data_IF_307165590872
#
_entry.id   IF_307165590872
#
_cell.length_a   1.000
_cell.length_b   1.000
_cell.length_c   1.000
_cell.angle_alpha   90.00
_cell.angle_beta   90.00
_cell.angle_gamma   90.00
#
_symmetry.space_group_name_H-M   'P 1'
#
loop_
_entity.id
_entity.type
_entity.pdbx_description
1 polymer ?
#
# COMPACT_ATOMS: atom_id res chain seq x y z
N UNK A 1 -22.80 27.94 2.79
CA UNK A 1 -21.50 26.91 3.04
C UNK A 1 -21.39 26.26 2.66
N UNK A 2 -20.60 25.37 1.45
CA UNK A 2 -20.55 24.28 1.18
C UNK A 2 -20.27 23.17 1.66
N UNK A 3 -21.41 22.31 1.78
CA UNK A 3 -20.81 21.17 2.28
C UNK A 3 -19.72 20.22 0.95
N UNK A 4 -18.83 19.66 1.83
CA UNK A 4 -17.73 19.12 1.36
C UNK A 4 -17.59 18.01 1.37
N UNK A 5 -18.18 16.73 0.06
CA UNK A 5 -18.17 15.29 0.46
C UNK A 5 -17.24 15.02 0.10
N UNK A 6 -16.08 13.91 0.77
CA UNK A 6 -14.66 13.35 0.66
C UNK A 6 -15.62 11.51 0.83
N UNK A 7 -14.56 11.24 -0.23
CA UNK A 7 -15.15 9.77 -0.45
C UNK A 7 -14.28 9.07 -0.86
N UNK A 8 -13.92 8.16 -0.57
CA UNK A 8 -13.14 6.94 -0.63
C UNK A 8 -12.84 6.38 -2.57
N UNK A 9 -12.11 6.76 -3.54
CA UNK A 9 -12.39 6.03 -4.51
C UNK A 9 -11.23 4.42 -4.90
N UNK A 10 -10.75 4.34 -3.74
CA UNK A 10 -9.86 3.26 -4.18
C UNK A 10 -8.82 2.58 -2.85
N UNK A 11 -8.59 1.77 -2.72
CA UNK A 11 -8.27 1.00 -1.46
C UNK A 11 -6.94 -0.34 -1.89
N UNK A 12 -6.10 0.06 -1.36
CA UNK A 12 -4.96 -0.95 -1.39
C UNK A 12 -4.06 -1.42 -0.13
N UNK A 13 -4.19 -2.87 0.15
CA UNK A 13 -3.58 -3.38 1.56
C UNK A 13 -2.27 -4.44 0.84
N UNK A 14 -1.30 -4.61 1.68
CA UNK A 14 -0.66 -4.71 2.18
C UNK A 14 -0.33 -5.49 3.50
N UNK A 15 -0.22 -7.28 4.07
CA UNK A 15 -0.38 -7.48 5.21
C UNK A 15 -0.04 -8.56 5.23
N UNK A 16 -0.04 -9.20 6.46
CA UNK A 16 0.25 -10.42 7.12
C UNK A 16 -0.80 -11.34 6.90
N UNK A 17 -2.25 -10.89 6.41
CA UNK A 17 -3.84 -11.31 6.67
C UNK A 17 -3.27 -11.78 4.99
N UNK A 18 -3.11 -10.38 4.70
CA UNK A 18 -2.71 -10.67 3.27
C UNK A 18 -2.73 -9.53 2.00
N UNK A 19 -2.05 -10.19 0.62
CA UNK A 19 -1.82 -8.80 -0.22
C UNK A 19 -2.99 -8.77 -1.19
N UNK A 20 -3.21 -7.28 -1.19
CA UNK A 20 -4.90 -7.14 -1.83
C UNK A 20 -5.80 -7.16 -0.83
N UNK A 21 -7.16 -6.66 -1.33
CA UNK A 21 -8.29 -6.26 -0.63
C UNK A 21 -8.88 -7.92 -0.21
N UNK A 22 -8.97 -8.32 -1.21
CA UNK A 22 -10.40 -9.84 -1.34
C UNK A 22 -9.14 -10.36 0.25
N UNK A 23 -7.66 -10.95 -0.78
CA UNK A 23 -7.05 -11.73 0.11
C UNK A 23 -7.18 -11.28 1.50
N UNK A 24 -6.81 -9.85 1.65
CA UNK A 24 -6.82 -9.35 3.14
C UNK A 24 -8.07 -9.79 4.12
N UNK A 25 -9.26 -9.67 3.27
CA UNK A 25 -10.48 -9.84 3.62
C UNK A 25 -10.79 -10.93 4.47
N UNK A 26 -10.01 -11.88 3.18
CA UNK A 26 -10.52 -13.68 3.82
C UNK A 26 -9.75 -13.86 4.77
N UNK A 27 -8.52 -13.38 4.91
CA UNK A 27 -7.25 -13.73 5.65
C UNK A 27 -7.71 -13.06 7.06
N UNK A 28 -8.90 -11.65 7.27
CA UNK A 28 -9.30 -11.46 8.44
C UNK A 28 -10.32 -11.69 9.35
N UNK A 29 -11.15 -12.44 8.11
CA UNK A 29 -12.63 -13.20 8.73
C UNK A 29 -12.20 -14.57 8.80
N UNK A 30 -11.33 -14.94 8.51
CA UNK A 30 -10.69 -16.75 8.43
C UNK A 30 -10.07 -16.78 9.58
N UNK A 31 -9.09 -17.61 9.67
CA UNK A 31 -7.99 -17.37 10.75
C UNK A 31 -6.95 -16.96 10.74
N UNK A 32 -6.52 -15.79 11.42
CA UNK A 32 -5.32 -14.57 11.07
C UNK A 32 -4.21 -15.10 11.86
N UNK A 33 -2.52 -15.26 10.56
CA UNK A 33 -2.26 -16.20 11.21
C UNK A 33 -1.46 -15.91 12.79
N UNK A 34 -0.89 -16.58 13.50
CA UNK A 34 -0.70 -17.02 14.95
C UNK A 34 0.90 -17.13 14.56
N UNK A 35 1.42 -15.75 14.97
CA UNK A 35 2.98 -16.03 15.62
C UNK A 35 3.73 -14.67 14.43
N UNK A 36 4.37 -15.72 13.41
CA UNK A 36 5.49 -14.76 12.48
C UNK A 36 4.25 -13.62 11.82
N UNK A 37 4.33 -12.65 11.61
CA UNK A 37 2.98 -11.70 10.96
C UNK A 37 3.87 -11.19 9.97
N UNK A 38 5.08 -11.58 9.08
CA UNK A 38 5.55 -10.99 8.31
C UNK A 38 4.20 -11.56 7.00
N UNK A 39 4.73 -10.22 6.01
CA UNK A 39 4.19 -10.58 4.64
C UNK A 39 4.43 -11.44 4.07
N UNK A 40 3.87 -12.64 3.56
CA UNK A 40 4.57 -13.85 3.17
C UNK A 40 3.69 -13.50 1.25
N UNK A 41 4.21 -14.44 0.46
CA UNK A 41 4.34 -14.66 -0.98
C UNK A 41 4.22 -12.93 -1.64
N UNK A 42 5.32 -12.04 -1.05
CA UNK A 42 5.29 -10.43 -1.83
C UNK A 42 6.15 -10.31 -2.62
N UNK A 43 5.64 -10.38 -3.65
CA UNK A 43 6.98 -10.04 -4.87
C UNK A 43 6.86 -8.17 -5.17
N UNK A 44 7.70 -7.41 -4.71
CA UNK A 44 7.61 -6.21 -4.88
C UNK A 44 7.88 -5.51 -6.51
N UNK A 45 8.14 -6.73 -7.14
CA UNK A 45 8.50 -6.43 -8.53
C UNK A 45 7.56 -5.94 -9.66
N UNK A 46 6.51 -6.63 -9.29
CA UNK A 46 4.83 -6.12 -9.66
C UNK A 46 4.71 -4.98 -9.75
N UNK A 47 5.09 -3.83 -8.51
CA UNK A 47 4.18 -2.91 -8.68
C UNK A 47 5.31 -1.60 -8.74
N UNK A 48 6.52 -1.66 -9.37
CA UNK A 48 7.53 -1.31 -9.80
C UNK A 48 7.74 -0.85 -11.15
N UNK A 49 7.69 0.47 -11.54
CA UNK A 49 8.18 0.18 -13.03
C UNK A 49 9.59 -0.19 -13.30
N UNK A 50 10.49 -0.19 -12.88
CA UNK A 50 11.98 -0.44 -12.97
C UNK A 50 12.11 -1.70 -12.13
N UNK A 51 11.59 -2.93 -12.00
CA UNK A 51 12.11 -4.23 -11.29
C UNK A 51 13.40 -3.94 -10.20
N UNK A 52 14.49 -2.92 -10.59
CA UNK A 52 15.86 -2.84 -10.47
C UNK A 52 15.57 -1.83 -8.95
N UNK A 53 14.20 -0.85 -8.86
CA UNK A 53 13.87 0.00 -7.92
C UNK A 53 13.42 -0.95 -6.73
N UNK A 54 12.60 -1.82 -6.75
CA UNK A 54 12.54 -2.30 -5.61
C UNK A 54 13.35 -3.09 -4.94
N UNK A 55 14.50 -3.85 -5.66
CA UNK A 55 15.52 -4.50 -5.39
C UNK A 55 16.21 -3.42 -3.94
N UNK A 56 16.40 -1.90 -4.54
CA UNK A 56 16.75 -0.77 -4.25
C UNK A 56 16.22 -0.18 -2.53
N UNK A 57 15.06 -0.93 -3.13
CA UNK A 57 13.82 -0.06 -1.44
C UNK A 57 14.13 -0.93 -0.33
N UNK A 58 13.76 0.01 0.81
CA UNK A 58 13.05 -1.41 1.73
C UNK A 58 12.11 -1.93 1.71
N UNK A 59 11.88 -2.31 2.78
CA UNK A 59 10.67 -3.14 2.89
C UNK A 59 9.03 -2.26 3.07
N UNK A 60 9.36 -1.32 4.25
CA UNK A 60 8.59 -0.19 4.09
C UNK A 60 8.06 0.22 3.11
N UNK A 61 8.79 0.83 2.38
CA UNK A 61 8.87 1.62 0.65
C UNK A 61 7.90 0.35 -0.24
N UNK A 62 8.58 -1.17 -0.06
CA UNK A 62 8.12 -1.99 -1.16
C UNK A 62 6.64 -1.69 -0.46
N UNK A 63 6.22 -1.61 0.91
CA UNK A 63 4.59 -1.69 0.89
C UNK A 63 4.16 -0.56 0.64
N UNK A 64 3.92 0.59 1.12
CA UNK A 64 3.72 1.76 0.65
C UNK A 64 3.40 1.91 -1.12
N UNK A 65 4.22 1.62 -1.86
CA UNK A 65 4.11 2.10 -3.25
C UNK A 65 3.05 0.85 -3.63
N UNK A 66 2.90 -0.86 -2.90
CA UNK A 66 2.32 -1.62 -3.28
C UNK A 66 0.96 -1.21 -3.37
N UNK A 67 0.98 -1.07 -1.98
CA UNK A 67 -0.49 -0.30 -1.23
C UNK A 67 -1.12 0.48 -2.31
N UNK A 68 -0.11 1.77 -2.47
CA UNK A 68 -0.46 3.20 -3.11
C UNK A 68 -0.60 2.42 -4.81
N UNK A 69 -0.04 1.44 -5.51
CA UNK A 69 -0.34 1.15 -6.95
C UNK A 69 -1.82 0.75 -6.62
N UNK A 70 -2.45 -0.51 -5.95
CA UNK A 70 -3.51 -1.44 -5.65
C UNK A 70 -4.35 -0.19 -5.61
N UNK A 71 -4.17 0.97 -4.79
CA UNK A 71 -5.44 2.04 -4.92
C UNK A 71 -5.73 2.68 -5.84
N UNK A 72 -4.33 2.87 -6.48
CA UNK A 72 -4.77 3.55 -7.78
C UNK A 72 -5.06 2.72 -8.89
N UNK A 73 -5.32 2.00 -8.76
CA UNK A 73 -5.83 0.78 -9.97
C UNK A 73 -6.92 0.82 -9.76
N UNK A 74 -7.65 0.37 -8.52
CA UNK A 74 -9.16 0.58 -8.16
C UNK A 74 -9.93 1.87 -8.19
N UNK A 75 -8.85 2.98 -8.00
CA UNK A 75 -9.96 4.30 -8.24
C UNK A 75 -9.73 4.33 -9.96
N UNK A 76 -9.44 3.55 -10.77
CA UNK A 76 -9.18 4.29 -12.21
C UNK A 76 -8.61 5.48 -12.50
N UNK A 77 -9.07 6.04 -13.33
CA UNK A 77 -8.24 7.19 -14.02
C UNK A 77 -8.86 8.24 -13.40
N UNK A 78 -7.91 9.19 -12.45
CA UNK A 78 -8.05 10.35 -11.91
C UNK A 78 -8.25 12.00 -12.50
N UNK A 79 -9.37 12.65 -12.12
CA UNK A 79 -9.39 13.67 -13.00
C UNK A 79 -8.97 14.86 -12.18
N UNK A 80 -8.04 14.30 -10.84
CA UNK A 80 -7.60 15.52 -9.83
C UNK A 80 -6.30 16.50 -10.97
N UNK A 81 -6.38 17.66 -10.64
CA UNK A 81 -5.10 18.38 -10.90
C UNK A 81 -3.84 17.87 -9.94
N UNK A 82 -2.76 17.62 -10.58
CA UNK A 82 -1.47 17.56 -10.15
C UNK A 82 -1.25 18.13 -9.30
N UNK A 83 -1.56 19.46 -9.45
CA UNK A 83 -1.39 20.92 -8.05
C UNK A 83 -2.14 20.69 -7.19
N UNK A 84 -3.23 20.10 -6.57
CA UNK A 84 -4.32 20.13 -6.38
C UNK A 84 -4.42 17.80 -5.80
N UNK A 85 -3.18 17.29 -5.85
CA UNK A 85 -2.94 16.25 -5.32
C UNK A 85 -1.65 16.37 -4.52
N UNK A 86 -1.82 15.92 -3.51
CA UNK A 86 -0.86 15.18 -2.52
C UNK A 86 -0.70 13.99 -2.11
N UNK A 87 0.47 13.60 -1.32
CA UNK A 87 0.76 12.38 -0.95
C UNK A 87 1.04 12.23 0.53
N UNK A 88 0.16 11.44 1.99
CA UNK A 88 0.13 11.37 3.05
C UNK A 88 0.57 10.21 3.71
N UNK A 89 2.09 10.07 4.04
CA UNK A 89 2.29 8.43 4.73
C UNK A 89 2.83 8.94 5.97
N UNK A 90 2.01 7.81 7.12
CA UNK A 90 2.42 7.83 8.04
C UNK A 90 3.22 6.57 8.42
N UNK A 91 4.67 6.71 9.37
CA UNK A 91 5.38 5.61 9.27
C UNK A 91 5.93 5.61 10.78
N UNK A 92 5.90 4.67 11.67
CA UNK A 92 6.81 4.90 13.02
C UNK A 92 8.36 5.32 12.70
N UNK A 93 9.34 3.73 12.62
CA UNK A 93 10.69 4.07 13.02
C UNK A 93 11.08 3.87 11.28
N UNK A 94 9.94 3.12 10.35
CA UNK A 94 10.68 2.65 9.41
C UNK A 94 11.87 2.87 8.55
N UNK A 95 11.66 4.20 8.03
CA UNK A 95 12.49 4.79 7.70
C UNK A 95 14.04 5.10 8.66
N UNK A 96 13.98 5.15 9.37
CA UNK A 96 15.24 5.77 10.49
C UNK A 96 15.54 4.40 10.67
N UNK A 97 15.62 3.11 10.39
CA UNK A 97 15.82 1.94 10.33
C UNK A 97 17.48 1.81 9.26
N UNK A 98 17.36 2.44 7.87
CA UNK A 98 17.94 2.66 6.72
C UNK A 98 19.50 3.30 7.23
N UNK A 99 19.15 4.40 8.38
CA UNK A 99 20.08 5.53 8.79
C UNK A 99 21.04 4.39 9.89
N UNK A 100 20.70 3.47 10.49
CA UNK A 100 21.47 3.01 11.54
C UNK A 100 22.50 1.73 11.11
#
# INVERSE_FOLDING_TARGET
MTNRKVVVTGLGVVSSCGTGIESFWEGLCGKPPIGDRRVADFDPSNYFENPKDSRRSDRCTQFAIAAARMAMDQAGELTAKADRSGVFIGTGIGLSLIHI
#
